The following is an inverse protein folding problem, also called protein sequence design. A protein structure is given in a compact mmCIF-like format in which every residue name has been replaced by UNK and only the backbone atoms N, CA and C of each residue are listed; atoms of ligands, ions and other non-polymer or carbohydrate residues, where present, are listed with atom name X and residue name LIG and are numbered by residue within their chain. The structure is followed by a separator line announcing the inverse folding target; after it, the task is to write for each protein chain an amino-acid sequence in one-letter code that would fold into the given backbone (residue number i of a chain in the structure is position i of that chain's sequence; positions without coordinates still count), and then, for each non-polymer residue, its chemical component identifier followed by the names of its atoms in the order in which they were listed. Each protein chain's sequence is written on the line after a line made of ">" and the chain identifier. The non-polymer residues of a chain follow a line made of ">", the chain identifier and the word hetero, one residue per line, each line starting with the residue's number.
data_IF_950216619147
#
_entry.id   IF_950216619147
#
_cell.length_a   1.000
_cell.length_b   1.000
_cell.length_c   1.000
_cell.angle_alpha   90.00
_cell.angle_beta   90.00
_cell.angle_gamma   90.00
#
_symmetry.space_group_name_H-M   'P 1'
#
loop_
_entity.id
_entity.type
_entity.pdbx_description
1 polymer ?
#
# COMPACT_ATOMS: atom_id res chain seq x y z
N UNK A 1 -3.41 1.08 4.90
CA UNK A 1 -4.19 -0.14 3.84
C UNK A 1 -5.28 -0.26 3.64
N UNK A 2 -6.14 0.76 4.37
CA UNK A 2 -7.27 0.94 3.84
C UNK A 2 -6.73 1.94 2.90
N UNK A 3 -6.19 3.28 3.13
CA UNK A 3 -6.19 4.18 1.87
C UNK A 3 -5.78 3.45 0.25
N UNK A 4 -5.08 2.41 0.54
CA UNK A 4 -4.48 1.19 -0.21
C UNK A 4 -5.83 1.02 -1.10
N UNK A 5 -6.59 0.47 -0.87
CA UNK A 5 -7.63 -0.89 -1.01
C UNK A 5 -8.77 0.24 -1.26
N UNK A 6 -9.07 0.92 -0.49
CA UNK A 6 -10.64 1.96 -0.57
C UNK A 6 -10.38 3.30 0.14
N UNK A 7 -9.99 4.43 -1.25
CA UNK A 7 -9.30 5.44 -0.48
C UNK A 7 -10.67 6.35 -0.70
N UNK A 8 -11.71 5.94 -1.36
CA UNK A 8 -12.86 7.13 -1.27
C UNK A 8 -13.32 6.82 0.53
N UNK A 9 -13.26 5.61 1.52
CA UNK A 9 -13.82 5.02 2.64
C UNK A 9 -12.54 5.43 3.44
N UNK A 10 -11.22 5.28 3.30
CA UNK A 10 -10.65 6.17 3.96
C UNK A 10 -10.55 7.81 4.03
N UNK A 11 -10.90 8.56 2.85
CA UNK A 11 -10.87 10.18 3.06
C UNK A 11 -12.06 10.49 3.75
N UNK A 12 -13.17 9.91 3.45
CA UNK A 12 -14.57 10.02 4.19
C UNK A 12 -14.06 10.02 6.20
N UNK A 13 -13.22 8.61 6.15
CA UNK A 13 -13.13 8.06 7.73
C UNK A 13 -12.07 9.44 8.46
N UNK A 14 -11.22 9.61 7.55
CA UNK A 14 -10.04 10.97 7.67
C UNK A 14 -10.63 12.39 7.73
N UNK A 15 -11.35 12.62 6.88
CA UNK A 15 -12.25 13.90 6.94
C UNK A 15 -13.35 14.12 8.00
N UNK A 16 -13.74 13.08 8.56
CA UNK A 16 -14.76 12.81 9.98
C UNK A 16 -13.92 12.97 11.66
N UNK A 17 -12.24 12.76 11.06
CA UNK A 17 -11.50 12.42 12.23
C UNK A 17 -11.25 11.05 12.89
N UNK A 18 -12.03 10.09 12.28
CA UNK A 18 -12.23 8.79 12.68
C UNK A 18 -11.29 7.62 12.59
N UNK A 19 -10.38 8.12 13.55
CA UNK A 19 -8.84 7.34 13.28
C UNK A 19 -9.05 5.59 13.39
N UNK A 20 -8.34 5.01 13.35
CA UNK A 20 -7.97 3.46 13.78
C UNK A 20 -7.79 3.21 14.84
N UNK A 21 -7.44 4.01 15.82
CA UNK A 21 -7.29 3.79 16.60
C UNK A 21 -8.22 3.40 17.65
N UNK A 22 -9.24 4.06 17.23
CA UNK A 22 -10.62 4.15 18.15
C UNK A 22 -11.49 2.65 17.69
N UNK A 23 -11.19 2.40 17.17
CA UNK A 23 -11.97 0.55 16.58
C UNK A 23 -11.08 -0.45 16.70
N UNK A 24 -9.96 -0.12 16.12
CA UNK A 24 -9.50 -1.16 15.70
C UNK A 24 -8.07 -1.76 16.37
N UNK A 25 -8.31 -1.51 17.56
CA UNK A 25 -6.77 -2.09 18.59
C UNK A 25 -7.60 -3.13 19.16
N UNK A 26 -8.92 -3.75 19.61
CA UNK A 26 -8.96 -5.01 20.15
C UNK A 26 -9.18 -5.83 18.96
N UNK A 27 -9.37 -5.25 17.61
CA UNK A 27 -9.11 -6.36 16.68
C UNK A 27 -7.52 -7.03 16.26
N UNK A 28 -6.70 -6.13 16.48
CA UNK A 28 -5.55 -6.89 15.99
C UNK A 28 -5.02 -7.83 17.77
N UNK A 29 -5.54 -7.27 18.62
CA UNK A 29 -5.13 -7.34 20.20
C UNK A 29 -5.47 -9.08 20.56
N UNK A 30 -6.66 -8.95 20.20
CA UNK A 30 -7.16 -10.34 20.47
C UNK A 30 -7.75 -11.42 19.11
N UNK A 31 -7.22 -10.96 18.20
CA UNK A 31 -7.22 -11.69 16.55
C UNK A 31 -8.94 -11.47 16.42
N UNK A 32 -9.73 -10.60 16.47
CA UNK A 32 -10.98 -10.20 16.65
C UNK A 32 -12.07 -11.31 17.54
N UNK A 33 -11.71 -11.97 18.14
CA UNK A 33 -11.61 -12.72 19.77
C UNK A 33 -13.31 -11.88 20.45
N UNK A 34 -12.19 -10.90 20.49
CA UNK A 34 -13.29 -10.21 21.32
C UNK A 34 -14.44 -8.92 20.90
N UNK A 35 -14.49 -9.21 19.39
CA UNK A 35 -15.71 -8.72 18.60
C UNK A 35 -17.04 -9.57 18.42
N UNK A 36 -16.30 -10.68 18.08
CA UNK A 36 -17.25 -11.55 16.78
C UNK A 36 -17.41 -12.60 17.91
N UNK A 37 -18.83 -13.49 18.64
CA UNK A 37 -19.14 -14.15 18.33
C UNK A 37 -17.96 -15.71 18.22
N UNK A 38 -18.03 -16.88 19.11
CA UNK A 38 -17.02 -17.63 18.88
C UNK A 38 -17.23 -18.75 17.94
N UNK A 39 -18.63 -18.83 17.14
CA UNK A 39 -18.77 -19.67 16.00
C UNK A 39 -18.24 -19.00 14.37
N UNK A 40 -18.43 -17.49 14.45
CA UNK A 40 -17.84 -16.69 13.38
C UNK A 40 -16.51 -16.81 13.62
N UNK A 41 -15.71 -16.70 15.05
CA UNK A 41 -14.26 -16.71 15.10
C UNK A 41 -13.88 -17.99 14.13
N UNK A 42 -14.61 -19.05 14.48
CA UNK A 42 -13.59 -20.55 14.21
C UNK A 42 -14.04 -20.71 12.47
N UNK A 43 -14.72 -19.95 11.87
CA UNK A 43 -14.60 -19.46 10.28
C UNK A 43 -13.04 -18.69 9.65
N UNK A 44 -13.34 -17.78 10.47
CA UNK A 44 -11.83 -16.57 10.27
C UNK A 44 -10.60 -17.46 10.66
N UNK A 45 -10.79 -18.16 12.01
CA UNK A 45 -9.54 -19.20 12.63
C UNK A 45 -9.03 -19.76 11.39
N UNK A 46 -9.42 -20.33 10.93
CA UNK A 46 -8.62 -21.51 9.96
C UNK A 46 -8.30 -20.77 8.85
N UNK A 47 -8.64 -19.39 8.67
CA UNK A 47 -7.59 -19.24 7.60
C UNK A 47 -6.48 -18.09 8.10
N UNK A 48 -6.90 -17.84 9.07
CA UNK A 48 -5.95 -16.88 9.75
C UNK A 48 -4.65 -17.80 10.22
N UNK A 49 -4.64 -19.07 10.97
CA UNK A 49 -3.92 -20.00 11.24
C UNK A 49 -2.82 -20.64 10.35
N UNK A 50 -3.60 -20.70 9.10
CA UNK A 50 -3.39 -20.95 7.83
C UNK A 50 -2.31 -20.08 7.08
N UNK A 51 -2.45 -18.76 7.40
CA UNK A 51 -2.65 -17.68 6.53
C UNK A 51 -0.74 -17.36 7.12
N UNK A 52 -0.18 -16.24 6.34
CA UNK A 52 0.56 -15.13 6.71
C UNK A 52 0.60 -14.06 7.48
N UNK A 53 1.17 -13.35 8.16
CA UNK A 53 1.11 -12.47 9.34
C UNK A 53 0.69 -11.38 9.04
N UNK A 54 0.26 -11.39 7.72
CA UNK A 54 -0.48 -9.86 7.24
C UNK A 54 -1.64 -9.99 6.92
N UNK A 55 -2.07 -11.21 7.41
CA UNK A 55 -3.65 -11.85 6.90
C UNK A 55 -4.63 -11.00 7.54
N UNK A 56 -4.26 -10.76 9.27
CA UNK A 56 -5.17 -10.14 10.15
C UNK A 56 -5.75 -8.67 9.05
N UNK A 57 -4.74 -7.61 9.00
CA UNK A 57 -4.75 -6.66 8.37
C UNK A 57 -5.46 -6.72 7.24
N UNK A 58 -5.43 -7.57 6.46
CA UNK A 58 -6.38 -7.87 5.16
C UNK A 58 -7.65 -8.49 5.59
N UNK A 59 -7.67 -8.79 6.90
CA UNK A 59 -9.36 -9.11 7.46
C UNK A 59 -9.93 -7.67 8.01
N UNK A 60 -9.06 -6.68 8.07
CA UNK A 60 -9.88 -5.84 9.12
C UNK A 60 -10.39 -4.77 7.43
N UNK A 61 -9.72 -4.91 6.84
CA UNK A 61 -9.80 -4.27 5.13
C UNK A 61 -10.99 -4.40 4.83
N UNK A 62 -11.45 -5.52 4.95
CA UNK A 62 -12.86 -6.93 4.21
C UNK A 62 -13.92 -6.33 5.12
N UNK A 63 -13.55 -6.55 6.32
CA UNK A 63 -14.84 -5.95 7.03
C UNK A 63 -15.02 -4.21 6.89
N UNK A 64 -14.57 -3.49 6.85
CA UNK A 64 -14.54 -2.14 6.80
C UNK A 64 -15.48 -2.22 5.22
N UNK A 65 -14.91 -3.00 4.18
CA UNK A 65 -15.41 -2.46 2.93
C UNK A 65 -17.01 -3.44 3.32
N UNK A 66 -17.23 -4.19 3.66
CA UNK A 66 -18.75 -4.81 4.04
C UNK A 66 -19.23 -3.70 4.66
N UNK A 67 -18.67 -3.09 5.47
CA UNK A 67 -19.77 -1.91 6.56
C UNK A 67 -19.36 -0.20 5.38
N UNK A 68 -18.99 -0.64 4.06
CA UNK A 68 -18.68 1.16 3.81
C UNK A 68 -20.13 1.79 3.33
N UNK A 69 -20.78 1.34 2.84
CA UNK A 69 -22.21 1.66 2.46
C UNK A 69 -22.48 2.54 3.57
N UNK A 70 -22.63 2.02 5.12
CA UNK A 70 -22.91 2.84 6.15
C UNK A 70 -22.08 3.49 6.41
N UNK A 71 -20.82 3.22 6.82
CA UNK A 71 -19.71 4.36 7.45
C UNK A 71 -19.98 5.49 6.03
N UNK A 72 -19.88 5.97 5.02
CA UNK A 72 -20.14 7.01 3.95
C UNK A 72 -21.16 7.77 4.08
N UNK A 73 -22.10 7.17 5.10
CA UNK A 73 -23.50 7.85 5.14
C UNK A 73 -23.61 8.28 6.83
N UNK A 74 -21.95 7.85 7.50
CA UNK A 74 -22.58 8.16 9.06
C UNK A 74 -21.15 9.03 9.23
N UNK A 75 -21.56 10.08 9.86
CA UNK A 75 -20.63 10.86 10.71
C UNK A 75 -19.87 10.25 12.26
N UNK A 76 -18.69 10.97 12.90
CA UNK A 76 -17.96 10.34 13.65
C UNK A 76 -18.77 9.64 14.99
N UNK A 77 -20.03 10.22 15.34
CA UNK A 77 -20.64 9.60 16.45
C UNK A 77 -21.20 8.28 15.89
N UNK A 78 -21.63 8.18 15.05
CA UNK A 78 -22.53 7.26 14.43
C UNK A 78 -21.75 6.01 14.15
N UNK A 79 -20.63 6.44 13.43
CA UNK A 79 -19.26 5.27 13.97
C UNK A 79 -18.78 4.60 14.83
N UNK A 80 -19.06 5.53 15.89
CA UNK A 80 -18.60 4.58 17.40
C UNK A 80 -19.65 4.11 17.57
N UNK A 81 -21.12 4.48 17.54
CA UNK A 81 -22.47 3.66 17.18
C UNK A 81 -21.93 2.16 16.88
N UNK A 82 -22.14 2.25 15.48
CA UNK A 82 -22.02 1.00 14.50
C UNK A 82 -20.49 -0.02 15.25
N UNK A 83 -19.47 0.68 15.44
CA UNK A 83 -18.50 -0.16 16.02
C UNK A 83 -18.54 -1.13 17.01
N UNK A 84 -19.42 -0.65 18.05
CA UNK A 84 -19.73 -0.72 19.45
C UNK A 84 -20.81 -1.47 19.61
N UNK A 85 -22.27 -1.56 18.74
CA UNK A 85 -22.69 -2.80 18.16
C UNK A 85 -22.89 -3.37 17.11
N UNK A 86 -21.54 -3.69 16.75
CA UNK A 86 -21.19 -4.29 15.50
C UNK A 86 -21.88 -5.14 15.05
N UNK A 87 -22.73 -4.68 13.75
CA UNK A 87 -23.77 -5.51 12.55
C UNK A 87 -23.67 -6.82 12.63
N UNK A 88 -24.55 -7.33 12.06
CA UNK A 88 -24.50 -8.45 11.81
C UNK A 88 -23.47 -9.31 10.30
N UNK A 89 -22.06 -9.28 10.65
CA UNK A 89 -20.84 -9.28 9.76
C UNK A 89 -20.98 -10.86 8.78
N UNK A 90 -21.42 -11.36 7.42
CA UNK A 90 -21.30 -12.42 6.94
C UNK A 90 -19.54 -12.89 6.61
N UNK A 91 -18.97 -13.71 7.57
CA UNK A 91 -17.64 -14.05 8.33
C UNK A 91 -17.34 -14.88 6.69
N UNK A 92 -17.83 -15.42 5.78
CA UNK A 92 -17.65 -16.19 4.34
C UNK A 92 -17.10 -15.40 3.49
N UNK A 93 -17.81 -14.02 3.18
CA UNK A 93 -17.47 -13.27 2.11
C UNK A 93 -16.12 -12.64 2.82
N UNK A 94 -16.33 -12.30 4.27
CA UNK A 94 -15.04 -11.58 4.64
C UNK A 94 -13.87 -12.06 4.48
N UNK A 95 -13.44 -13.42 4.83
CA UNK A 95 -12.61 -14.40 4.18
C UNK A 95 -12.17 -14.57 2.98
N UNK A 96 -12.97 -14.64 2.15
CA UNK A 96 -13.43 -14.61 0.82
C UNK A 96 -12.71 -13.05 0.22
N UNK A 97 -12.63 -11.84 0.49
CA UNK A 97 -12.91 -10.46 -0.01
C UNK A 97 -10.99 -10.62 0.39
N UNK A 98 -10.83 -11.06 1.90
CA UNK A 98 -9.19 -10.77 2.63
C UNK A 98 -8.53 -11.77 1.93
N UNK A 99 -8.82 -12.64 1.70
CA UNK A 99 -7.55 -13.51 0.38
C UNK A 99 -7.51 -12.72 -0.45
N UNK A 100 -8.18 -11.96 -1.01
CA UNK A 100 -8.27 -11.33 -2.26
C UNK A 100 -7.69 -10.13 -2.57
N UNK A 101 -7.73 -9.35 -0.96
CA UNK A 101 -6.91 -7.93 -0.44
C UNK A 101 -5.16 -8.51 -0.51
N UNK A 102 -5.06 -9.89 0.83
CA UNK A 102 -3.80 -10.18 0.76
C UNK A 102 -3.22 -10.59 -0.46
N UNK A 103 -4.00 -11.26 -1.84
CA UNK A 103 -3.38 -11.72 -3.38
C UNK A 103 -2.72 -10.58 -3.98
N UNK A 104 -3.73 -9.23 -3.90
CA UNK A 104 -3.55 -8.07 -4.70
C UNK A 104 -2.61 -7.01 -4.39
N UNK A 105 -1.86 -7.50 -2.78
CA UNK A 105 -0.87 -6.59 -1.96
C UNK A 105 0.69 -7.05 -2.22
N UNK A 106 1.27 -5.88 -2.83
CA UNK A 106 2.43 -6.65 -2.86
C UNK A 106 3.18 -6.74 -1.03
N UNK A 107 4.00 -7.73 -0.97
CA UNK A 107 4.50 -7.75 0.55
C UNK A 107 4.79 -7.02 1.18
N UNK A 108 5.58 -6.29 0.32
CA UNK A 108 6.13 -5.04 1.02
C UNK A 108 5.46 -3.86 1.41
N UNK A 109 3.98 -3.70 1.35
CA UNK A 109 3.39 -2.83 1.64
C UNK A 109 2.25 -3.58 3.13
N UNK A 110 3.25 -4.45 3.70
CA UNK A 110 2.58 -4.71 4.56
C UNK A 110 3.82 -5.34 5.82
N UNK A 111 4.67 -4.83 5.07
CA UNK A 111 6.02 -4.86 6.08
C UNK A 111 6.38 -4.68 7.28
N UNK A 112 6.40 -5.24 8.13
CA UNK A 112 6.64 -5.38 10.25
C UNK A 112 7.95 -5.61 10.43
N UNK A 113 8.83 -4.49 10.55
CA UNK A 113 9.89 -4.95 11.60
C UNK A 113 9.96 -6.00 12.37
N UNK A 114 9.20 -6.40 13.21
CA UNK A 114 9.24 -7.39 14.23
C UNK A 114 8.59 -8.67 13.52
N UNK A 115 8.17 -8.74 12.45
CA UNK A 115 7.82 -9.64 11.55
C UNK A 115 8.90 -11.05 11.46
N UNK A 116 8.83 -12.57 11.70
CA UNK A 116 9.99 -13.74 11.70
C UNK A 116 10.30 -13.06 10.37
N UNK A 117 10.94 -13.71 10.07
CA UNK A 117 12.29 -14.08 8.76
C UNK A 117 11.41 -15.55 8.40
N UNK A 118 11.00 -15.12 7.15
CA UNK A 118 10.00 -16.59 6.27
C UNK A 118 11.64 -17.67 6.12
N UNK A 119 11.11 -18.66 7.02
CA UNK A 119 12.64 -19.64 6.79
C UNK A 119 12.80 -19.59 5.17
N UNK A 120 13.92 -19.18 5.25
CA UNK A 120 14.82 -19.04 3.21
C UNK A 120 15.27 -21.02 2.93
N UNK A 121 13.76 -20.87 2.13
CA UNK A 121 14.68 -22.53 1.83
C UNK A 121 15.95 -23.22 1.12
N UNK A 122 16.40 -21.20 0.59
CA UNK A 122 17.92 -21.69 0.20
C UNK A 122 18.77 -21.95 1.02
N UNK A 123 18.20 -21.84 2.36
CA UNK A 123 19.44 -21.86 3.48
C UNK A 123 19.69 -23.09 3.73
N UNK A 124 19.19 -23.98 3.59
CA UNK A 124 18.99 -25.56 3.61
C UNK A 124 20.48 -26.16 3.22
N UNK A 125 20.82 -25.28 2.19
CA UNK A 125 22.45 -25.76 1.58
C UNK A 125 23.38 -24.48 1.78
N UNK A 126 24.11 -23.72 2.36
CA UNK A 126 25.42 -23.24 2.73
C UNK A 126 24.95 -21.63 3.01
N UNK A 127 25.29 -21.36 3.87
CA UNK A 127 25.19 -19.74 4.20
C UNK A 127 26.61 -18.90 3.51
N UNK A 128 25.41 -18.47 2.75
CA UNK A 128 26.10 -17.19 1.34
C UNK A 128 26.86 -16.13 2.71
N UNK A 129 27.29 -15.52 3.20
CA UNK A 129 27.17 -14.34 4.50
C UNK A 129 26.79 -12.83 4.20
N UNK A 130 26.80 -12.88 2.65
CA UNK A 130 26.41 -11.85 2.48
C UNK A 130 25.55 -11.77 0.99
N UNK A 131 24.38 -10.63 1.28
CA UNK A 131 23.76 -10.28 -0.27
C UNK A 131 24.36 -8.93 -0.85
N UNK A 132 24.63 -8.77 -1.66
CA UNK A 132 24.99 -7.56 -2.42
C UNK A 132 24.66 -6.86 -1.67
N UNK A 133 25.65 -5.39 -1.90
CA UNK A 133 24.68 -4.23 -1.74
C UNK A 133 23.48 -3.78 -2.50
N UNK A 134 23.56 -4.09 -3.56
CA UNK A 134 21.76 -3.90 -4.57
C UNK A 134 21.34 -4.88 -4.22
N UNK A 135 21.09 -5.87 -3.27
CA UNK A 135 19.82 -6.86 -3.02
C UNK A 135 19.48 -6.60 -1.47
N UNK A 136 20.61 -5.66 -0.88
CA UNK A 136 19.95 -4.77 0.25
C UNK A 136 19.52 -3.49 0.38
N UNK A 137 20.15 -2.80 -0.80
CA UNK A 137 19.44 -1.32 -0.59
C UNK A 137 17.56 -1.74 -1.16
N UNK A 138 17.16 -2.87 -1.91
CA UNK A 138 16.29 -3.23 -2.64
C UNK A 138 15.14 -3.52 -1.42
N UNK A 139 15.48 -3.74 -0.25
CA UNK A 139 14.19 -4.56 0.21
C UNK A 139 13.98 -3.72 1.67
N UNK A 140 13.27 -3.80 2.39
CA UNK A 140 12.49 -2.97 3.42
C UNK A 140 13.46 -2.82 4.18
N UNK A 141 13.17 -1.74 5.61
CA UNK A 141 14.52 -1.78 6.88
C UNK A 141 13.32 -1.16 7.19
N UNK A 142 13.71 -0.94 8.58
CA UNK A 142 12.74 -0.45 9.89
C UNK A 142 12.46 0.84 9.72
N UNK A 143 11.28 1.57 10.06
CA UNK A 143 10.88 3.10 10.09
C UNK A 143 10.56 3.85 10.84
N UNK A 144 10.90 4.64 11.72
CA UNK A 144 10.36 5.00 12.61
C UNK A 144 9.01 5.56 13.01
N UNK A 145 8.05 4.80 14.22
CA UNK A 145 6.90 4.47 14.36
C UNK A 145 6.24 6.44 13.83
N UNK A 146 7.03 7.11 14.46
CA UNK A 146 6.42 8.61 14.13
C UNK A 146 6.59 9.01 12.60
N UNK A 147 7.67 8.34 11.82
CA UNK A 147 7.08 8.59 10.29
C UNK A 147 6.22 7.55 9.73
N UNK A 148 6.03 6.09 10.55
CA UNK A 148 4.63 5.48 9.55
C UNK A 148 3.40 6.61 10.09
N UNK A 149 3.16 6.98 11.24
CA UNK A 149 1.83 8.00 11.52
C UNK A 149 1.91 9.53 10.93
N UNK A 150 2.62 9.59 9.84
CA UNK A 150 2.60 11.12 9.26
C UNK A 150 2.50 10.53 8.22
N UNK A 151 2.24 9.15 7.26
CA UNK A 151 2.52 8.75 6.41
C UNK A 151 0.48 8.17 6.03
N UNK A 152 -0.22 8.40 5.09
CA UNK A 152 -1.22 8.16 4.60
C UNK A 152 -1.25 6.60 4.06
N UNK A 153 -0.40 6.54 2.94
CA UNK A 153 0.17 5.41 2.14
C UNK A 153 0.69 4.78 2.28
N UNK A 154 1.16 3.44 2.27
CA UNK A 154 2.13 2.40 2.46
C UNK A 154 3.31 2.37 1.44
N UNK A 155 4.63 2.35 2.15
CA UNK A 155 5.85 1.97 1.10
C UNK A 155 6.05 0.34 0.43
N UNK A 156 6.47 0.63 -0.63
CA UNK A 156 6.56 -0.81 -0.94
C UNK A 156 8.19 -0.76 -1.58
N UNK A 157 8.48 -1.49 -1.54
CA UNK A 157 10.50 -1.78 -1.77
C UNK A 157 10.65 -2.10 -3.20
N UNK A 158 12.09 -1.63 -3.38
CA UNK A 158 12.12 -2.29 -4.90
C UNK A 158 12.74 -3.52 -5.25
N UNK A 159 12.82 -4.39 -4.25
CA UNK A 159 12.36 -6.30 -4.74
C UNK A 159 11.01 -6.35 -5.31
N UNK A 160 10.25 -6.01 -4.49
CA UNK A 160 8.49 -5.89 -4.92
C UNK A 160 8.38 -5.55 -6.01
N UNK A 161 9.16 -3.87 -6.34
CA UNK A 161 8.66 -2.98 -7.71
C UNK A 161 9.50 -3.66 -8.58
N UNK A 162 10.68 -4.22 -8.58
CA UNK A 162 11.22 -4.85 -9.63
C UNK A 162 10.47 -6.28 -10.34
N UNK A 163 10.01 -7.14 -9.53
CA UNK A 163 8.79 -8.03 -9.67
C UNK A 163 7.82 -7.85 -10.36
N UNK A 164 7.11 -6.72 -9.90
CA UNK A 164 6.06 -6.46 -10.41
C UNK A 164 5.72 -5.70 -11.92
N UNK A 165 7.19 -5.18 -11.85
CA UNK A 165 7.44 -4.85 -13.62
C UNK A 165 8.05 -5.70 -14.48
N UNK A 166 8.72 -6.61 -14.02
CA UNK A 166 9.33 -7.69 -14.69
C UNK A 166 8.12 -9.03 -15.13
N UNK A 167 6.77 -8.81 -14.16
CA UNK A 167 5.66 -9.75 -14.73
C UNK A 167 4.94 -9.07 -15.47
N UNK A 168 5.79 -9.79 -16.81
CA UNK A 168 4.68 -9.06 -17.96
C UNK A 168 2.77 -9.39 -17.91
N UNK A 169 2.46 -8.23 -17.84
CA UNK A 169 0.51 -8.13 -18.35
C UNK A 169 -0.30 -8.87 -17.22
N UNK A 170 -1.40 -8.35 -17.07
CA UNK A 170 -2.76 -8.84 -16.17
C UNK A 170 -2.91 -9.92 -17.24
N UNK A 171 -4.23 -10.45 -17.01
CA UNK A 171 -4.89 -11.81 -18.15
C UNK A 171 -5.49 -10.34 -19.02
N UNK A 172 -5.81 -9.00 -19.13
CA UNK A 172 -6.21 -7.80 -20.11
C UNK A 172 -4.90 -7.46 -20.71
N UNK A 173 -3.84 -8.08 -21.20
CA UNK A 173 -2.84 -7.53 -21.47
C UNK A 173 -1.74 -5.98 -21.05
N UNK A 174 -2.60 -5.32 -19.80
CA UNK A 174 -1.79 -3.99 -19.17
C UNK A 174 -0.82 -4.14 -18.16
N UNK A 175 0.16 -3.63 -17.95
CA UNK A 175 1.22 -3.70 -16.73
C UNK A 175 0.43 -3.93 -15.28
N UNK A 176 0.69 -5.09 -14.56
CA UNK A 176 0.04 -4.47 -13.15
C UNK A 176 0.41 -3.06 -12.21
N UNK A 177 1.37 -2.55 -12.75
CA UNK A 177 2.09 -1.49 -12.07
C UNK A 177 2.96 0.15 -12.92
N UNK A 178 1.71 0.79 -12.26
CA UNK A 178 3.04 2.07 -13.17
C UNK A 178 3.80 2.89 -12.21
N UNK A 179 5.36 3.64 -12.88
CA UNK A 179 5.65 3.84 -11.93
C UNK A 179 5.49 5.72 -12.45
N UNK A 180 5.34 6.30 -11.10
CA UNK A 180 5.13 7.63 -11.42
C UNK A 180 6.32 8.34 -10.58
N UNK A 181 7.21 8.79 -11.66
CA UNK A 181 8.80 9.20 -11.29
C UNK A 181 8.31 11.31 -10.71
N UNK A 182 8.20 11.42 -9.92
CA UNK A 182 8.06 13.04 -9.32
C UNK A 182 9.35 13.71 -9.28
N UNK A 183 10.01 13.68 -9.19
CA UNK A 183 11.49 14.29 -9.97
C UNK A 183 11.57 15.11 -10.94
N UNK A 184 12.10 16.66 -10.79
CA UNK A 184 12.36 17.24 -11.56
C UNK A 184 12.31 16.77 -12.93
N UNK A 185 12.43 17.18 -14.27
CA UNK A 185 12.73 16.51 -15.44
C UNK A 185 14.25 15.99 -15.83
N UNK A 186 14.79 16.96 -15.51
CA UNK A 186 16.65 16.80 -15.83
C UNK A 186 16.87 15.32 -14.64
N UNK A 187 16.29 15.21 -13.66
CA UNK A 187 16.95 14.46 -12.94
C UNK A 187 16.07 12.97 -13.44
N UNK A 188 14.96 12.87 -14.28
CA UNK A 188 14.19 12.00 -14.78
C UNK A 188 14.87 11.40 -16.13
N UNK A 189 15.32 12.34 -16.85
CA UNK A 189 15.84 12.31 -18.07
C UNK A 189 17.82 11.70 -17.79
N UNK A 190 18.24 11.61 -16.69
CA UNK A 190 19.34 10.81 -16.53
C UNK A 190 19.38 9.84 -15.91
N UNK A 191 18.35 9.23 -15.52
CA UNK A 191 18.07 7.64 -15.17
C UNK A 191 16.48 7.30 -14.32
N UNK A 192 15.51 6.38 -15.27
CA UNK A 192 14.64 6.20 -14.31
C UNK A 192 14.17 5.08 -14.64
N UNK A 193 12.98 4.12 -13.89
CA UNK A 193 12.96 2.72 -14.18
C UNK A 193 12.16 2.72 -15.61
N UNK A 194 12.33 1.42 -16.31
CA UNK A 194 11.81 1.65 -17.49
C UNK A 194 10.07 1.48 -17.48
N UNK A 195 9.26 2.17 -18.30
CA UNK A 195 8.18 2.42 -18.67
C UNK A 195 7.59 3.34 -17.43
N UNK A 196 8.29 4.19 -16.67
CA UNK A 196 7.69 5.46 -15.79
C UNK A 196 7.60 6.39 -16.19
N UNK A 197 6.57 7.39 -16.08
CA UNK A 197 6.11 8.37 -16.07
C UNK A 197 6.86 9.78 -15.58
N UNK A 198 7.29 10.77 -16.12
CA UNK A 198 7.62 12.16 -15.36
C UNK A 198 6.19 13.32 -14.72
N UNK A 199 6.14 13.39 -13.78
CA UNK A 199 5.10 13.99 -13.06
C UNK A 199 5.96 14.57 -12.46
N UNK A 200 6.57 15.96 -12.11
CA UNK A 200 7.11 16.38 -11.53
C UNK A 200 6.46 17.29 -10.55
N UNK A 201 6.61 16.70 -8.67
CA UNK A 201 6.12 17.24 -7.81
C UNK A 201 5.58 19.33 -8.15
N UNK A 202 6.54 19.21 -8.22
CA UNK A 202 6.23 21.01 -8.03
C UNK A 202 5.42 21.96 -8.63
N UNK A 203 5.05 21.00 -10.23
CA UNK A 203 4.33 21.70 -11.38
C UNK A 203 2.95 20.35 -11.72
N UNK A 204 3.42 19.67 -11.18
CA UNK A 204 1.93 18.29 -11.49
C UNK A 204 0.75 18.45 -10.35
N UNK A 205 1.16 19.02 -9.53
CA UNK A 205 -0.29 19.27 -8.05
C UNK A 205 0.02 20.75 -8.07
N UNK A 206 -1.53 21.41 -7.91
CA UNK A 206 -2.19 22.58 -7.48
C UNK A 206 -1.72 22.82 -6.57
N UNK A 207 -1.76 24.11 -6.13
CA UNK A 207 -1.77 24.61 -4.88
C UNK A 207 -2.89 23.92 -3.96
N UNK A 208 -4.03 23.93 -4.59
CA UNK A 208 -4.88 22.93 -3.62
C UNK A 208 -5.11 21.73 -3.93
N UNK A 209 -3.41 21.15 -4.27
CA UNK A 209 -3.55 19.64 -3.98
C UNK A 209 -3.67 18.49 -5.16
N UNK A 210 -4.36 19.27 -6.62
CA UNK A 210 -5.19 18.47 -7.53
C UNK A 210 -4.31 18.28 -8.32
N UNK A 211 -4.10 17.12 -9.49
CA UNK A 211 -3.42 16.42 -10.32
C UNK A 211 -3.92 17.74 -11.21
N UNK A 212 -2.77 18.43 -12.14
CA UNK A 212 -2.65 19.32 -13.23
C UNK A 212 -3.01 18.40 -14.68
N UNK A 213 -4.05 18.57 -15.09
CA UNK A 213 -4.29 17.65 -16.44
C UNK A 213 -3.42 18.11 -17.37
N UNK A 214 -2.78 17.00 -18.06
CA UNK A 214 -2.03 16.74 -19.15
C UNK A 214 -1.81 15.70 -20.13
N UNK A 215 -1.29 15.48 -20.86
CA UNK A 215 -0.39 14.41 -21.07
C UNK A 215 -0.47 12.56 -20.00
N UNK A 216 0.84 12.92 -19.35
CA UNK A 216 1.03 12.39 -18.19
C UNK A 216 -0.05 11.86 -17.04
N UNK A 217 -1.02 12.93 -16.59
CA UNK A 217 -1.89 12.59 -15.87
C UNK A 217 -2.62 11.37 -16.72
N UNK A 218 -3.24 11.83 -18.11
CA UNK A 218 -4.02 11.01 -18.82
C UNK A 218 -3.22 9.44 -18.87
N UNK A 219 -1.58 9.36 -18.68
CA UNK A 219 -1.46 8.01 -18.37
C UNK A 219 -1.92 7.48 -17.37
N UNK A 220 -1.66 8.55 -16.20
CA UNK A 220 -1.94 7.90 -14.78
C UNK A 220 -3.70 7.82 -14.56
N UNK A 221 -4.07 8.31 -15.44
CA UNK A 221 -5.93 7.98 -15.25
C UNK A 221 -6.04 6.62 -15.85
N UNK A 222 -5.38 6.18 -16.96
CA UNK A 222 -5.60 5.08 -18.05
C UNK A 222 -5.27 3.70 -16.78
N UNK A 223 -4.54 4.03 -16.12
CA UNK A 223 -3.93 2.65 -14.37
C UNK A 223 -5.27 2.92 -13.75
N UNK A 224 -6.04 3.89 -13.03
CA UNK A 224 -6.83 3.34 -12.15
C UNK A 224 -7.01 2.14 -11.83
N UNK A 225 -7.44 1.51 -11.19
CA UNK A 225 -6.97 0.32 -10.31
C UNK A 225 -6.47 -0.54 -10.58
N UNK A 226 -5.13 -0.19 -10.95
CA UNK A 226 -3.29 -0.90 -10.83
C UNK A 226 -2.60 -0.56 -9.36
N UNK A 227 -1.44 -1.27 -9.28
CA UNK A 227 -0.78 -0.62 -8.71
C UNK A 227 0.00 0.92 -9.21
N UNK A 228 0.29 2.38 -8.10
CA UNK A 228 0.85 2.88 -9.03
C UNK A 228 1.85 3.36 -7.52
N UNK A 229 3.04 3.35 -7.91
CA UNK A 229 3.95 3.36 -7.30
C UNK A 229 5.03 4.85 -7.21
N UNK A 230 4.76 5.79 -6.51
CA UNK A 230 5.03 7.01 -6.28
C UNK A 230 6.23 7.28 -6.15
N UNK A 231 7.76 7.69 -7.17
CA UNK A 231 9.16 7.32 -6.85
C UNK A 231 9.46 8.88 -6.74
N UNK A 232 10.35 9.08 -5.78
CA UNK A 232 10.89 10.27 -5.93
C UNK A 232 12.23 9.42 -4.99
N UNK A 233 13.18 11.20 -4.81
CA UNK A 233 14.60 10.70 -4.01
C UNK A 233 13.91 11.46 -2.41
N UNK A 234 14.77 10.37 -1.83
CA UNK A 234 14.81 10.21 0.11
C UNK A 234 15.46 11.56 -0.03
N UNK A 235 15.97 12.44 -0.39
CA UNK A 235 16.27 13.67 -0.01
C UNK A 235 15.29 14.64 -0.10
N UNK A 236 14.27 14.26 -0.81
CA UNK A 236 12.66 15.33 -0.96
C UNK A 236 11.75 14.31 -0.44
N UNK A 237 12.02 13.77 0.81
CA UNK A 237 10.63 13.13 0.67
C UNK A 237 9.59 13.56 1.18
N UNK A 238 9.28 14.58 1.95
CA UNK A 238 8.04 15.27 2.06
C UNK A 238 7.14 15.65 0.62
N UNK A 239 7.65 15.63 -0.36
CA UNK A 239 7.20 15.88 -1.68
C UNK A 239 6.61 14.64 -2.26
N UNK A 240 7.40 13.62 -1.98
CA UNK A 240 6.70 12.31 -2.20
C UNK A 240 5.64 11.77 -1.47
N UNK A 241 5.58 12.46 -0.19
CA UNK A 241 4.53 12.15 0.74
C UNK A 241 3.26 13.17 -0.05
N UNK A 242 3.21 14.45 -0.03
CA UNK A 242 2.52 15.08 -0.41
C UNK A 242 1.82 14.89 -1.91
N UNK A 243 2.53 14.18 -2.66
CA UNK A 243 2.16 13.74 -4.02
C UNK A 243 1.04 12.65 -4.06
N UNK A 244 1.97 11.48 -3.55
CA UNK A 244 0.99 10.29 -2.88
C UNK A 244 -0.07 10.62 -1.96
N UNK A 245 -0.33 11.47 -1.27
CA UNK A 245 -2.13 12.28 -0.45
C UNK A 245 -2.50 12.59 -1.22
N UNK A 246 -2.08 13.29 -2.24
CA UNK A 246 -3.00 13.96 -3.19
C UNK A 246 -3.51 13.04 -4.42
N UNK A 247 -2.80 12.31 -4.48
CA UNK A 247 -3.59 10.92 -5.34
C UNK A 247 -4.70 10.01 -4.63
N UNK A 248 -4.23 10.10 -3.34
CA UNK A 248 -5.40 9.28 -2.28
C UNK A 248 -6.62 10.15 -2.20
N UNK A 249 -6.24 11.62 -2.21
CA UNK A 249 -7.56 12.17 -1.90
C UNK A 249 -8.67 12.46 -2.86
N UNK A 250 -7.85 11.83 -4.42
CA UNK A 250 -8.49 12.28 -5.52
C UNK A 250 -8.50 10.98 -6.06
N UNK A 251 -8.85 9.71 -4.83
CA UNK A 251 -9.61 8.32 -4.64
C UNK A 251 -8.81 7.43 -5.43
N UNK A 252 -7.48 7.72 -6.34
CA UNK A 252 -6.77 6.51 -6.56
C UNK A 252 -6.15 5.55 -5.87
N UNK A 253 -7.29 4.75 -6.41
CA UNK A 253 -6.71 3.02 -5.05
C UNK A 253 -5.54 2.20 -5.91
N UNK A 254 -4.62 1.78 -4.63
CA UNK A 254 -3.32 1.02 -4.71
C UNK A 254 -2.20 2.10 -5.38
N UNK A 255 -2.41 2.73 -4.25
CA UNK A 255 -1.29 4.23 -4.53
C UNK A 255 -0.49 3.65 -3.36
N UNK A 256 0.78 3.55 -3.97
CA UNK A 256 1.98 2.85 -2.70
C UNK A 256 3.60 4.45 -3.25
N UNK A 257 4.23 4.07 -2.13
CA UNK A 257 5.51 4.89 -2.28
C UNK A 257 6.73 4.71 -1.93
N UNK A 258 7.71 4.73 -3.34
CA UNK A 258 8.93 3.87 -3.04
C UNK A 258 9.52 3.73 -1.96
N UNK A 259 10.29 2.65 -1.35
CA UNK A 259 10.91 3.35 -0.01
C UNK A 259 12.23 3.86 -0.63
N UNK A 260 12.74 4.87 0.38
CA UNK A 260 14.23 4.86 0.37
C UNK A 260 14.77 5.38 -1.00
N UNK A 261 13.52 5.94 -1.83
CA UNK A 261 13.15 6.78 -3.15
C UNK A 261 14.41 6.23 -4.44
N UNK A 262 14.35 6.86 -5.00
CA UNK A 262 15.37 5.90 -6.57
C UNK A 262 16.56 5.73 -6.31
N UNK A 263 17.28 6.11 -5.61
CA UNK A 263 18.83 5.65 -4.72
C UNK A 263 18.70 4.08 -4.89
N UNK A 264 17.93 3.53 -3.96
CA UNK A 264 17.75 2.00 -4.10
C UNK A 264 18.08 1.22 -5.57
N UNK A 265 18.19 1.78 -6.47
CA UNK A 265 18.06 1.18 -8.11
C UNK A 265 19.68 1.23 -8.20
N UNK A 266 20.25 2.60 -8.01
CA UNK A 266 21.77 3.09 -8.13
C UNK A 266 23.03 1.63 -7.89
N UNK A 267 22.73 0.84 -7.30
CA UNK A 267 23.62 -0.58 -7.39
C UNK A 267 23.01 -1.59 -8.15
N UNK A 268 22.18 -1.91 -8.39
CA UNK A 268 21.20 -2.88 -9.29
C UNK A 268 21.20 -2.25 -10.63
N UNK A 269 21.39 -1.39 -10.91
CA UNK A 269 21.50 -1.16 -12.69
C UNK A 269 20.35 -1.37 -13.27
N UNK A 270 19.21 -1.04 -12.57
CA UNK A 270 17.81 -1.22 -13.04
C UNK A 270 17.38 0.24 -13.15
N UNK A 271 18.08 1.19 -13.74
CA UNK A 271 17.75 2.91 -14.08
C UNK A 271 18.36 2.51 -15.33
N UNK A 272 17.32 3.30 -16.50
CA UNK A 272 17.61 3.51 -17.63
C UNK A 272 17.60 4.59 -18.17
N UNK A 273 18.03 5.46 -19.21
CA UNK A 273 17.81 6.84 -19.99
C UNK A 273 16.53 6.33 -20.49
N UNK A 274 15.32 7.64 -19.92
CA UNK A 274 14.15 7.46 -21.16
C UNK A 274 14.28 7.82 -22.60
N UNK A 275 13.65 7.31 -23.25
CA UNK A 275 13.51 7.43 -24.80
C UNK A 275 12.80 8.57 -25.33
#
# INVERSE_FOLDING_TARGET
>A
MIAFHDPQLFNHLDNIGFIPELYAIPWFLTMYTHVFPLQKIFLLWDTLLLGEASLPLCIGVALLQQLKDRLLQFGFNECILLFSDMPDIDMERVVRESVQVFCSTPPSVTYRQHERPKPDPSKRSSPSPHLSQASQDLVMDAVPVAELKQEKCPRACGADLLELLAHKKSRSGRAKVLVVDIRPSDEFAHGTLADAINLPAESSITHEGLLVPGPQSDVLNSYRGKIICVMGSRHNWEHVIKFAESLVAQEFPRVCTLHQGVEVFRASGALVVPS
#
